data_IF_485103187845
#
_entry.id   IF_485103187845
#
_cell.length_a   1.000
_cell.length_b   1.000
_cell.length_c   1.000
_cell.angle_alpha   90.00
_cell.angle_beta   90.00
_cell.angle_gamma   90.00
#
_symmetry.space_group_name_H-M   'P 1'
#
loop_
_entity.id
_entity.type
_entity.pdbx_description
1 polymer ?
#
# COMPACT_ATOMS: atom_id res chain seq x y z
N UNK A 1 21.88 8.75 -48.55
CA UNK A 1 20.51 8.14 -47.90
C UNK A 1 20.83 7.64 -46.34
N UNK A 2 19.90 8.82 -45.31
CA UNK A 2 20.08 9.00 -43.99
C UNK A 2 19.83 7.34 -43.41
N UNK A 3 20.60 7.26 -42.55
CA UNK A 3 20.32 6.03 -41.20
C UNK A 3 19.56 6.86 -40.04
N UNK A 4 18.59 6.45 -39.98
CA UNK A 4 17.76 6.14 -39.39
C UNK A 4 17.87 5.54 -37.81
N UNK A 5 19.16 6.34 -37.14
CA UNK A 5 19.22 6.01 -35.64
C UNK A 5 17.51 5.56 -34.72
N UNK A 6 17.40 4.61 -34.55
CA UNK A 6 15.71 4.38 -33.45
C UNK A 6 16.56 4.80 -31.84
N UNK A 7 16.36 6.09 -31.67
CA UNK A 7 16.44 6.36 -30.01
C UNK A 7 15.87 5.61 -29.29
N UNK A 8 16.56 4.60 -28.74
CA UNK A 8 15.87 4.06 -27.61
C UNK A 8 15.47 4.50 -26.34
N UNK A 9 14.36 4.72 -26.25
CA UNK A 9 13.47 5.32 -25.04
C UNK A 9 13.85 4.82 -23.87
N UNK A 10 14.99 5.58 -22.91
CA UNK A 10 15.47 5.17 -21.63
C UNK A 10 14.00 5.34 -20.64
N UNK A 11 13.18 3.86 -20.70
CA UNK A 11 12.32 3.29 -19.80
C UNK A 11 12.73 3.19 -18.70
N UNK A 12 13.44 2.78 -18.18
CA UNK A 12 13.86 2.99 -16.59
C UNK A 12 14.25 4.34 -15.67
N UNK A 13 12.91 4.62 -15.19
CA UNK A 13 13.13 5.54 -14.23
C UNK A 13 13.97 5.65 -13.31
N UNK A 14 15.17 6.30 -12.94
CA UNK A 14 16.08 5.85 -12.20
C UNK A 14 15.76 5.59 -10.88
N UNK A 15 15.59 4.49 -10.21
CA UNK A 15 14.81 4.11 -8.20
C UNK A 15 15.84 5.40 -7.96
N UNK A 16 15.11 6.13 -7.32
CA UNK A 16 15.18 7.30 -6.38
C UNK A 16 15.76 6.33 -5.30
N UNK A 17 17.19 7.05 -4.54
CA UNK A 17 17.96 5.92 -3.90
C UNK A 17 17.27 6.51 -2.53
N UNK A 18 17.36 5.56 -1.49
CA UNK A 18 17.29 6.45 -0.01
C UNK A 18 18.32 6.95 0.48
N UNK A 19 18.54 7.20 1.94
CA UNK A 19 19.64 8.23 2.20
C UNK A 19 20.87 7.30 2.00
N UNK A 20 20.67 5.87 2.18
CA UNK A 20 21.99 5.13 2.40
C UNK A 20 22.33 4.45 0.78
N UNK A 21 21.67 5.49 -0.62
CA UNK A 21 22.62 5.02 -1.52
C UNK A 21 21.56 3.37 -2.43
N UNK A 22 20.39 2.63 -1.38
CA UNK A 22 19.72 1.62 -1.40
C UNK A 22 18.15 2.13 -2.22
N UNK A 23 17.84 1.31 -2.93
CA UNK A 23 16.26 1.26 -3.59
C UNK A 23 15.50 0.77 -2.74
N UNK A 24 14.26 1.12 -2.17
CA UNK A 24 13.33 0.42 -1.11
C UNK A 24 12.95 -0.50 -1.50
N UNK A 25 12.36 -1.59 -0.78
CA UNK A 25 11.79 -2.64 -0.96
C UNK A 25 10.37 -2.24 -2.13
N UNK A 26 9.90 -1.42 -1.60
CA UNK A 26 8.68 -1.08 -2.09
C UNK A 26 8.25 0.59 -2.61
N UNK A 27 7.84 0.60 -3.55
CA UNK A 27 7.75 2.07 -4.17
C UNK A 27 6.62 2.79 -3.47
N UNK A 28 5.05 2.29 -3.69
CA UNK A 28 3.99 2.30 -2.53
C UNK A 28 3.25 1.80 -2.33
N UNK A 29 2.99 1.87 -1.49
CA UNK A 29 2.53 0.89 -0.63
C UNK A 29 1.09 1.67 0.29
N UNK A 30 0.23 0.98 1.00
CA UNK A 30 -1.26 1.63 1.67
C UNK A 30 -0.98 0.80 3.27
N UNK A 31 -1.65 2.21 3.76
CA UNK A 31 -1.88 1.56 5.35
C UNK A 31 -3.60 2.08 5.64
N UNK A 32 -3.68 0.56 6.67
CA UNK A 32 -5.37 0.71 6.49
C UNK A 32 -5.45 0.24 8.45
N UNK A 33 -6.86 0.52 8.97
CA UNK A 33 -6.96 0.08 9.98
C UNK A 33 -8.41 -0.01 9.33
N UNK A 34 -9.43 -1.91 9.63
CA UNK A 34 -10.31 -2.08 9.12
C UNK A 34 -11.09 -2.72 10.63
N UNK A 35 -12.70 -2.82 10.39
CA UNK A 35 -12.98 -3.60 11.43
C UNK A 35 -14.22 -3.95 10.86
N UNK A 36 -14.73 -4.98 10.57
CA UNK A 36 -15.84 -6.13 9.91
C UNK A 36 -15.82 -5.31 8.74
N UNK A 37 -15.07 -5.20 7.85
CA UNK A 37 -15.41 -4.72 6.19
C UNK A 37 -14.58 -6.01 4.75
N UNK A 38 -14.79 -7.06 5.59
CA UNK A 38 -14.46 -8.33 4.44
C UNK A 38 -15.13 -8.16 3.96
N UNK A 39 -16.68 -7.94 3.55
CA UNK A 39 -17.20 -7.40 2.41
C UNK A 39 -16.57 -6.33 1.32
N UNK A 40 -16.28 -5.74 1.24
CA UNK A 40 -15.23 -5.21 0.50
C UNK A 40 -13.68 -5.13 0.09
N UNK A 41 -13.02 -5.71 1.29
CA UNK A 41 -11.14 -6.14 1.29
C UNK A 41 -10.99 -6.57 -0.12
N UNK A 42 -11.54 -7.82 -0.76
CA UNK A 42 -11.36 -8.40 -1.79
C UNK A 42 -11.22 -7.25 -3.18
N UNK A 43 -12.46 -6.67 -3.24
CA UNK A 43 -12.09 -5.57 -4.22
C UNK A 43 -11.14 -4.24 -4.28
N UNK A 44 -11.36 -4.25 -2.51
CA UNK A 44 -10.52 -2.90 -2.44
C UNK A 44 -9.11 -3.71 -2.76
N UNK A 45 -8.35 -4.75 -2.15
CA UNK A 45 -7.56 -4.72 -2.38
C UNK A 45 -6.64 -5.24 -4.03
N UNK A 46 -7.16 -6.05 -4.45
CA UNK A 46 -7.27 -5.70 -6.26
C UNK A 46 -7.47 -4.50 -7.06
N UNK A 47 -8.23 -3.83 -6.44
CA UNK A 47 -7.96 -2.34 -6.64
C UNK A 47 -6.83 -1.63 -6.91
N UNK A 48 -6.17 -1.55 -5.14
CA UNK A 48 -4.92 -0.69 -5.10
C UNK A 48 -3.88 -1.76 -5.92
N UNK A 49 -4.22 -3.23 -5.77
CA UNK A 49 -3.01 -3.93 -6.90
C UNK A 49 -2.92 -3.21 -8.21
N UNK A 50 -4.33 -2.73 -8.71
CA UNK A 50 -3.97 -2.86 -10.20
C UNK A 50 -3.83 -1.10 -10.59
N UNK A 51 -4.02 -0.35 -8.91
CA UNK A 51 -2.96 1.14 -9.10
C UNK A 51 -1.59 0.91 -9.06
N UNK A 52 -0.68 0.55 -8.96
CA UNK A 52 0.67 -0.16 -8.77
C UNK A 52 0.96 -0.40 -7.30
N UNK A 53 -0.30 -0.26 -5.77
CA UNK A 53 0.50 -0.49 -4.70
C UNK A 53 1.48 -2.10 -4.58
N UNK A 54 2.20 -2.19 -3.88
CA UNK A 54 3.08 -3.25 -3.72
C UNK A 54 3.12 -3.63 -2.55
N UNK A 55 2.67 -2.88 -1.77
CA UNK A 55 2.59 -3.32 -0.17
C UNK A 55 1.44 -2.62 0.37
N UNK A 56 0.26 -3.39 2.00
CA UNK A 56 -0.21 -3.32 1.94
C UNK A 56 0.23 -3.46 3.96
N UNK A 57 -0.24 -2.39 4.87
CA UNK A 57 0.24 -1.92 6.26
C UNK A 57 -1.12 -2.42 6.98
N UNK A 58 -2.08 -3.30 7.43
CA UNK A 58 -3.26 -4.00 7.83
C UNK A 58 -3.48 -3.95 9.25
N UNK A 59 -4.13 -3.25 10.10
CA UNK A 59 -4.65 -3.52 11.17
C UNK A 59 -5.80 -3.74 11.15
N UNK A 60 -5.84 -5.20 11.49
CA UNK A 60 -7.42 -5.64 12.57
C UNK A 60 -8.26 -5.08 13.54
N UNK A 61 -8.90 -4.15 13.44
CA UNK A 61 -9.13 -3.47 15.34
C UNK A 61 -10.20 -4.10 15.72
N UNK A 62 -10.44 -5.73 15.69
CA UNK A 62 -11.60 -6.26 16.45
C UNK A 62 -12.89 -6.75 15.67
N UNK A 63 -12.43 -7.54 15.03
CA UNK A 63 -13.04 -8.38 13.87
C UNK A 63 -14.07 -9.39 14.33
N UNK A 64 -15.40 -9.22 14.06
CA UNK A 64 -16.31 -10.49 14.39
C UNK A 64 -16.33 -10.82 13.14
N UNK A 65 -16.03 -10.85 11.98
CA UNK A 65 -16.43 -11.15 10.53
C UNK A 65 -15.31 -12.23 9.98
N UNK A 66 -15.23 -13.11 9.06
CA UNK A 66 -14.26 -13.68 8.16
C UNK A 66 -13.83 -13.15 7.13
N UNK A 67 -12.43 -12.40 7.41
CA UNK A 67 -11.82 -11.96 6.18
C UNK A 67 -10.49 -12.96 5.68
N UNK A 68 -10.56 -14.14 6.91
CA UNK A 68 -9.14 -14.94 6.45
C UNK A 68 -9.07 -15.46 5.52
N UNK A 69 -10.30 -15.94 4.83
CA UNK A 69 -9.89 -16.47 3.36
C UNK A 69 -9.97 -15.57 1.71
N UNK A 70 -9.87 -14.32 2.37
CA UNK A 70 -9.92 -13.27 1.45
C UNK A 70 -8.18 -13.06 1.19
N UNK A 71 -7.86 -12.84 2.63
CA UNK A 71 -7.06 -12.35 3.00
C UNK A 71 -5.39 -13.39 2.28
N UNK A 72 -5.64 -14.42 2.83
CA UNK A 72 -5.06 -15.75 2.14
C UNK A 72 -5.05 -15.37 0.97
N UNK A 73 -5.77 -14.78 0.09
CA UNK A 73 -5.20 -14.82 -1.51
C UNK A 73 -3.79 -13.93 -1.81
N UNK A 74 -3.72 -12.67 -0.81
CA UNK A 74 -2.97 -11.95 -0.91
C UNK A 74 -1.97 -12.25 -0.12
N UNK A 75 -1.36 -12.82 0.59
CA UNK A 75 -0.55 -12.91 1.53
C UNK A 75 1.04 -12.63 1.22
N UNK A 76 1.30 -12.36 0.03
CA UNK A 76 2.77 -11.80 -0.39
C UNK A 76 2.76 -10.41 -0.05
N UNK A 77 1.54 -9.78 -0.17
CA UNK A 77 0.98 -8.04 -0.45
C UNK A 77 1.04 -7.66 0.46
N UNK A 78 0.38 -8.10 1.75
CA UNK A 78 0.08 -7.85 3.13
C UNK A 78 0.99 -7.86 4.30
N UNK A 79 0.81 -7.10 5.22
CA UNK A 79 1.54 -7.20 6.45
C UNK A 79 -0.11 -7.14 7.50
N UNK A 80 -0.24 -7.68 8.24
CA UNK A 80 -1.45 -7.87 8.89
C UNK A 80 -1.13 -7.84 10.46
N UNK A 81 -1.45 -7.32 11.60
CA UNK A 81 -1.32 -6.93 13.21
C UNK A 81 -2.90 -7.25 13.43
N UNK A 82 -3.26 -8.18 14.67
CA UNK A 82 -4.76 -8.03 15.18
C UNK A 82 -4.43 -6.96 16.17
N UNK A 83 -4.82 -5.78 16.48
CA UNK A 83 -5.01 -5.02 18.03
C UNK A 83 -6.63 -4.05 17.90
N UNK A 84 -7.02 -4.37 19.31
CA UNK A 84 -8.67 -3.70 18.98
C UNK A 84 -8.43 -2.97 20.27
N UNK A 85 -7.36 -2.29 20.39
CA UNK A 85 -7.15 -1.04 21.15
C UNK A 85 -7.75 -0.01 20.77
N UNK A 86 -8.73 0.79 21.70
CA UNK A 86 -9.22 2.05 21.41
C UNK A 86 -8.78 3.37 21.66
N UNK A 87 -8.30 4.38 21.54
CA UNK A 87 -7.90 5.70 21.97
C UNK A 87 -9.28 6.66 21.75
N UNK A 88 -9.42 7.61 22.28
CA UNK A 88 -9.95 8.94 22.66
C UNK A 88 -10.03 9.84 20.60
N UNK A 89 -9.07 9.44 20.86
CA UNK A 89 -8.46 10.14 19.19
C UNK A 89 -6.99 9.34 18.56
N UNK A 90 -7.23 9.66 17.44
CA UNK A 90 -6.19 8.74 15.93
C UNK A 90 -5.83 7.32 16.52
N UNK A 91 -6.77 6.41 16.70
CA UNK A 91 -6.51 5.21 17.23
C UNK A 91 -5.32 4.50 15.64
N UNK A 92 -5.87 5.02 14.21
CA UNK A 92 -5.06 4.43 13.23
C UNK A 92 -3.87 5.15 13.34
N UNK A 93 -3.46 6.23 13.79
CA UNK A 93 -2.08 7.12 13.49
C UNK A 93 -1.39 6.16 14.83
N UNK A 94 -2.04 5.87 15.58
CA UNK A 94 -1.48 5.37 17.57
C UNK A 94 -0.86 4.02 16.67
N UNK A 95 -1.81 3.08 16.36
CA UNK A 95 -1.64 1.81 16.44
C UNK A 95 -0.14 1.82 15.01
N UNK A 96 -0.65 2.26 13.64
CA UNK A 96 0.25 2.17 13.17
C UNK A 96 1.39 2.43 12.97
N UNK A 97 1.90 3.59 14.14
CA UNK A 97 3.12 4.26 14.73
C UNK A 97 3.98 3.22 15.18
N UNK A 98 2.58 2.47 16.33
CA UNK A 98 3.46 1.32 16.94
C UNK A 98 3.68 0.63 16.36
N UNK A 99 2.84 0.07 15.27
CA UNK A 99 3.55 -1.55 14.34
C UNK A 99 4.61 -1.37 13.15
N UNK A 100 4.34 -0.42 12.34
CA UNK A 100 4.56 0.08 11.16
C UNK A 100 4.91 0.77 10.26
N UNK A 101 5.66 1.68 11.60
CA UNK A 101 6.67 3.18 11.01
C UNK A 101 7.95 2.67 10.63
N UNK A 102 8.26 1.73 11.60
CA UNK A 102 9.95 1.70 11.51
C UNK A 102 9.92 0.74 10.31
N UNK A 103 8.95 -0.29 9.72
CA UNK A 103 8.92 -0.81 8.56
C UNK A 103 8.86 0.01 7.62
N UNK A 104 7.72 0.65 7.47
CA UNK A 104 7.81 1.74 6.38
C UNK A 104 8.76 2.42 5.96
N UNK A 105 9.26 3.20 6.98
CA UNK A 105 10.68 4.33 6.66
C UNK A 105 11.96 3.42 6.12
N UNK A 106 11.93 1.67 6.15
CA UNK A 106 12.98 1.17 5.90
C UNK A 106 12.53 0.20 4.56
N UNK A 107 11.21 0.58 4.30
CA UNK A 107 10.83 -0.17 2.76
C UNK A 107 9.99 0.06 1.93
N UNK A 108 9.19 1.11 2.19
CA UNK A 108 8.47 1.85 1.34
C UNK A 108 8.84 3.30 1.08
N UNK A 109 8.78 3.85 -0.41
CA UNK A 109 9.18 5.37 -0.29
C UNK A 109 7.99 6.38 -0.52
N UNK A 110 6.73 5.16 -0.90
CA UNK A 110 5.47 6.11 -1.06
C UNK A 110 4.67 5.53 0.07
N UNK A 111 3.76 6.24 1.05
CA UNK A 111 2.57 5.69 1.65
C UNK A 111 1.72 6.73 1.22
N UNK A 112 0.69 6.06 1.28
CA UNK A 112 -1.02 6.91 1.55
C UNK A 112 -1.42 6.07 2.62
N UNK A 113 -2.28 6.45 3.44
CA UNK A 113 -3.49 5.99 4.41
C UNK A 113 -4.69 5.78 3.40
N UNK A 114 -5.39 4.91 3.38
CA UNK A 114 -6.88 5.30 3.59
C UNK A 114 -7.90 3.63 3.59
N UNK A 115 -9.09 4.53 4.06
CA UNK A 115 -9.56 3.66 4.75
C UNK A 115 -10.66 2.72 3.81
N UNK A 116 -11.10 1.19 4.21
CA UNK A 116 -11.20 0.28 3.19
C UNK A 116 -12.57 0.44 2.46
N UNK A 117 -12.83 1.22 2.37
CA UNK A 117 -14.27 1.82 1.63
C UNK A 117 -14.39 3.04 1.27
N UNK A 118 -12.94 3.42 0.95
CA UNK A 118 -12.54 4.75 -0.08
C UNK A 118 -11.52 3.98 -1.19
N UNK A 119 -12.07 4.51 -2.13
CA UNK A 119 -11.35 4.53 -3.76
C UNK A 119 -10.56 5.80 -4.12
N UNK A 120 -9.08 6.10 -4.42
CA UNK A 120 -8.51 6.87 -4.72
C UNK A 120 -7.99 6.91 -6.34
N UNK A 121 -9.27 7.79 -7.25
CA UNK A 121 -8.29 7.96 -8.71
C UNK A 121 -7.67 8.97 -9.28
N UNK A 122 -6.60 8.51 -10.25
CA UNK A 122 -6.35 9.46 -10.85
C UNK A 122 -6.24 9.36 -12.72
N UNK A 123 -7.03 10.78 -13.05
CA UNK A 123 -7.66 10.02 -14.20
C UNK A 123 -6.30 10.81 -14.86
N UNK A 124 -5.79 9.86 -16.05
CA UNK A 124 -4.71 10.47 -17.11
C UNK A 124 -5.44 12.07 -17.75
N UNK A 125 -4.31 12.69 -16.98
CA UNK A 125 -4.67 14.55 -17.46
C UNK A 125 -4.25 14.04 -18.79
N UNK A 126 -5.02 14.15 -20.16
CA UNK A 126 -4.71 14.92 -21.48
C UNK A 126 -4.89 16.43 -20.81
N UNK A 127 -3.52 16.57 -20.52
CA UNK A 127 -3.46 18.37 -20.99
C UNK A 127 -3.21 18.56 -22.69
#
# INVERSE_FOLDING_TARGET
MTSTCVESHPTVASRLLNKHGQTKKYKLSVASMFKNESMILDEWLQYYINQGVEHFYLIDNGRTDDYNSILSKYRMYISLVKDDQRYKTKTQEILINKYYLDEIKTNTDWITFIDCDEYIYAPNRKV
#
